data_IF_653013885574
#
_entry.id   IF_653013885574
#
_cell.length_a   1.000
_cell.length_b   1.000
_cell.length_c   1.000
_cell.angle_alpha   90.00
_cell.angle_beta   90.00
_cell.angle_gamma   90.00
#
_symmetry.space_group_name_H-M   'P 1'
#
loop_
_entity.id
_entity.type
_entity.pdbx_description
1 polymer ?
#
# COMPACT_ATOMS: atom_id res chain seq x y z
N UNK A 1 29.50 1.34 1.98
CA UNK A 1 29.60 1.07 3.11
C UNK A 1 28.55 1.03 4.11
N UNK A 2 27.79 0.05 3.39
CA UNK A 2 26.56 -0.37 4.28
C UNK A 2 26.30 -1.60 4.68
N UNK A 3 27.19 -1.95 3.52
CA UNK A 3 27.62 -3.60 4.38
C UNK A 3 27.68 -4.61 5.17
N UNK A 4 28.72 -3.78 5.96
CA UNK A 4 29.26 -4.44 7.18
C UNK A 4 28.71 -4.03 8.60
N UNK A 5 27.97 -2.85 8.21
CA UNK A 5 26.69 -2.68 9.85
C UNK A 5 25.39 -3.84 9.60
N UNK A 6 25.42 -4.18 8.72
CA UNK A 6 23.99 -4.97 8.31
C UNK A 6 24.50 -6.34 8.75
N UNK A 7 25.41 -7.07 8.26
CA UNK A 7 26.05 -8.22 8.65
C UNK A 7 27.57 -8.24 9.17
N UNK A 8 27.59 -7.68 10.67
CA UNK A 8 28.61 -7.60 11.63
C UNK A 8 29.82 -9.01 11.26
N UNK A 9 28.93 -10.21 11.03
CA UNK A 9 29.43 -11.31 11.52
C UNK A 9 29.34 -12.27 10.34
N UNK A 10 29.42 -12.04 9.00
CA UNK A 10 28.72 -12.48 7.40
C UNK A 10 30.18 -12.54 6.30
N UNK A 11 29.97 -13.66 6.46
CA UNK A 11 31.10 -14.05 5.16
C UNK A 11 30.36 -13.50 4.41
N UNK A 12 30.70 -12.50 3.72
CA UNK A 12 30.42 -12.02 1.97
C UNK A 12 31.70 -12.78 0.81
N UNK A 13 31.01 -13.01 -0.05
CA UNK A 13 31.62 -13.52 -1.10
C UNK A 13 31.15 -13.28 -2.59
N UNK A 14 32.23 -12.66 -3.18
CA UNK A 14 32.06 -12.60 -4.51
C UNK A 14 32.45 -13.56 -5.68
N UNK A 15 32.09 -14.70 -6.75
CA UNK A 15 32.58 -15.51 -7.57
C UNK A 15 33.04 -16.59 -6.51
N UNK A 16 33.07 -16.61 -5.36
CA UNK A 16 33.31 -17.89 -4.32
C UNK A 16 34.64 -17.20 -3.28
N UNK A 17 35.14 -15.71 -4.01
CA UNK A 17 36.27 -15.36 -3.08
C UNK A 17 35.69 -14.25 -1.78
N UNK A 18 35.96 -14.42 -0.47
CA UNK A 18 35.70 -13.48 0.57
C UNK A 18 35.97 -12.16 -0.01
N UNK A 19 35.12 -11.33 0.17
CA UNK A 19 35.36 -9.66 -0.18
C UNK A 19 35.39 -8.82 1.23
N UNK A 20 36.83 -8.10 1.62
CA UNK A 20 37.07 -7.38 2.11
C UNK A 20 36.38 -5.48 2.03
N UNK A 21 36.73 -5.73 0.66
CA UNK A 21 35.91 -3.87 -0.04
C UNK A 21 34.58 -3.74 -0.56
N UNK A 22 33.91 -3.25 1.16
CA UNK A 22 32.51 -3.35 0.82
C UNK A 22 31.89 -1.97 -0.31
N UNK A 23 32.99 -1.51 -0.88
CA UNK A 23 32.94 -0.58 -1.77
C UNK A 23 32.93 -0.87 -3.16
N UNK A 24 33.35 -2.37 -3.57
CA UNK A 24 33.25 -2.93 -4.39
C UNK A 24 32.07 -3.24 -5.73
N UNK A 25 31.89 -2.76 -6.80
CA UNK A 25 31.13 -3.07 -7.64
C UNK A 25 30.54 -4.74 -7.93
N UNK A 26 30.09 -5.51 -8.00
CA UNK A 26 29.57 -6.86 -8.00
C UNK A 26 28.21 -6.88 -8.64
N UNK A 27 27.92 -8.08 -9.65
CA UNK A 27 26.80 -7.97 -10.12
C UNK A 27 26.31 -9.34 -9.14
N UNK A 28 24.56 -8.76 -8.30
CA UNK A 28 24.15 -9.55 -7.32
C UNK A 28 24.04 -11.11 -7.66
N UNK A 29 23.70 -11.31 -8.72
CA UNK A 29 23.79 -12.79 -8.80
C UNK A 29 25.12 -13.82 -8.77
N UNK A 30 26.72 -12.81 -8.50
CA UNK A 30 28.02 -13.41 -8.29
C UNK A 30 28.11 -13.34 -6.57
N UNK A 31 26.95 -12.53 -6.13
CA UNK A 31 27.27 -12.24 -4.70
C UNK A 31 26.83 -14.01 -3.81
N UNK A 32 27.36 -13.55 -2.61
CA UNK A 32 26.54 -14.93 -1.66
C UNK A 32 26.82 -14.10 -0.58
N UNK A 33 26.00 -14.21 0.64
CA UNK A 33 25.93 -13.83 2.01
C UNK A 33 26.11 -15.18 3.01
N UNK A 34 27.08 -15.80 3.45
CA UNK A 34 27.29 -17.04 4.08
C UNK A 34 26.88 -18.01 3.33
N UNK A 35 27.11 -18.26 1.93
CA UNK A 35 27.11 -19.09 0.82
C UNK A 35 25.25 -19.10 -0.02
N UNK A 36 24.60 -18.21 0.49
CA UNK A 36 22.96 -17.37 0.15
C UNK A 36 23.25 -16.34 -0.49
N UNK A 37 22.15 -16.62 -1.92
CA UNK A 37 22.65 -15.74 -2.67
C UNK A 37 21.64 -14.25 -2.17
N UNK A 38 21.63 -13.06 -2.29
CA UNK A 38 21.21 -11.85 -1.60
C UNK A 38 19.62 -12.09 -2.03
N UNK A 39 18.77 -11.60 -1.02
CA UNK A 39 17.58 -11.54 -0.74
C UNK A 39 17.07 -10.48 -1.81
N UNK A 40 16.62 -10.41 -2.68
CA UNK A 40 15.76 -9.60 -3.99
C UNK A 40 16.50 -8.42 -4.34
N UNK A 41 17.67 -9.03 -5.11
CA UNK A 41 18.48 -7.94 -5.52
C UNK A 41 17.79 -7.38 -6.78
N UNK A 42 16.99 -7.63 -7.48
CA UNK A 42 16.63 -6.53 -8.78
C UNK A 42 15.21 -5.92 -7.95
N UNK A 43 15.13 -5.30 -6.42
CA UNK A 43 13.88 -4.87 -5.46
C UNK A 43 12.90 -6.06 -5.15
N UNK A 44 12.52 -5.44 -4.22
CA UNK A 44 11.50 -5.89 -3.54
C UNK A 44 9.56 -5.51 -3.76
N UNK A 45 9.09 -6.45 -4.24
CA UNK A 45 7.47 -6.07 -3.97
C UNK A 45 6.80 -7.06 -2.93
N UNK A 46 6.04 -6.10 -2.56
CA UNK A 46 5.18 -7.31 -1.51
C UNK A 46 3.72 -6.88 -1.62
N UNK A 47 3.35 -7.79 -1.25
CA UNK A 47 1.62 -7.67 -1.22
C UNK A 47 1.45 -8.31 0.26
N UNK A 48 0.91 -6.80 1.22
CA UNK A 48 0.65 -6.91 2.77
C UNK A 48 -1.00 -7.16 3.02
N UNK A 49 -1.51 -8.18 3.72
CA UNK A 49 -2.69 -7.99 4.76
C UNK A 49 -2.55 -7.10 5.61
N UNK A 50 -2.44 -5.44 5.65
CA UNK A 50 -2.46 -4.59 6.72
C UNK A 50 -3.97 -4.43 7.37
N UNK A 51 -3.11 -5.25 8.81
CA UNK A 51 -3.89 -4.94 9.75
C UNK A 51 -4.53 -3.37 9.98
N UNK A 52 -5.87 -3.22 10.83
CA UNK A 52 -6.11 -2.11 11.35
C UNK A 52 -4.62 -1.62 12.45
N UNK A 53 -4.95 -0.47 12.97
CA UNK A 53 -3.93 0.11 13.69
C UNK A 53 -2.76 0.45 13.47
N UNK A 54 -2.00 0.42 12.14
CA UNK A 54 -0.74 0.70 11.55
C UNK A 54 -1.03 1.68 10.98
N UNK A 55 -0.21 2.51 10.69
CA UNK A 55 0.02 3.88 9.75
C UNK A 55 0.87 3.12 8.47
N UNK A 56 0.92 4.01 7.29
CA UNK A 56 1.63 3.85 5.96
C UNK A 56 2.54 5.13 6.26
N UNK A 57 3.47 5.51 7.10
CA UNK A 57 4.41 6.31 7.23
C UNK A 57 5.29 5.84 8.00
N UNK A 58 6.72 6.88 7.30
CA UNK A 58 7.87 6.13 8.32
C UNK A 58 8.20 7.37 9.46
N UNK A 59 7.44 8.05 9.68
CA UNK A 59 7.30 9.13 10.82
C UNK A 59 7.14 8.48 12.19
N UNK A 60 7.82 8.02 12.92
CA UNK A 60 7.28 7.46 14.33
C UNK A 60 6.08 8.11 15.01
N UNK A 61 6.49 8.95 15.11
CA UNK A 61 5.38 10.50 15.58
C UNK A 61 3.73 9.75 15.12
N UNK A 62 3.81 9.11 14.50
CA UNK A 62 2.13 9.04 13.53
C UNK A 62 1.96 7.81 14.40
N UNK A 63 2.86 6.81 14.98
CA UNK A 63 1.76 5.72 15.80
C UNK A 63 3.04 4.18 15.45
N UNK A 64 2.34 3.72 15.77
CA UNK A 64 3.17 2.21 14.92
C UNK A 64 2.82 2.03 13.31
N UNK A 65 3.82 1.29 12.73
CA UNK A 65 3.87 1.67 11.23
C UNK A 65 3.82 0.60 10.84
N UNK A 66 3.44 -0.13 9.35
CA UNK A 66 3.20 -1.05 8.53
C UNK A 66 5.04 -1.86 8.43
N UNK A 67 5.82 -0.72 8.41
CA UNK A 67 7.08 -1.21 8.42
C UNK A 67 7.80 -2.34 9.17
N UNK A 68 7.11 -2.11 10.31
CA UNK A 68 6.93 -2.73 12.01
C UNK A 68 7.10 -4.26 11.12
N UNK A 69 6.21 -5.02 10.29
CA UNK A 69 5.69 -6.46 10.49
C UNK A 69 7.24 -6.41 9.07
N UNK A 70 7.80 -6.07 8.72
CA UNK A 70 8.87 -6.23 7.57
C UNK A 70 10.09 -7.15 8.76
N UNK A 71 10.54 -8.28 7.92
CA UNK A 71 12.04 -8.59 8.95
C UNK A 71 12.64 -7.78 8.72
N UNK A 72 14.00 -7.69 10.06
CA UNK A 72 14.85 -6.40 9.91
C UNK A 72 15.56 -6.49 8.58
N UNK A 73 16.13 -7.49 7.97
CA UNK A 73 16.99 -7.06 6.76
C UNK A 73 15.80 -6.22 5.62
N UNK A 74 15.35 -6.11 5.34
CA UNK A 74 14.03 -5.45 4.79
C UNK A 74 13.49 -3.93 4.82
N UNK A 75 13.78 -3.56 6.79
CA UNK A 75 13.71 -2.85 7.02
C UNK A 75 14.79 -1.52 6.73
N UNK A 76 16.00 -2.17 6.57
CA UNK A 76 17.66 -1.29 6.27
C UNK A 76 17.91 -1.12 4.95
N UNK A 77 16.79 -1.91 4.05
CA UNK A 77 17.03 -1.61 2.42
C UNK A 77 17.45 -0.40 2.05
N UNK A 78 17.85 0.01 1.21
CA UNK A 78 18.41 1.04 0.62
C UNK A 78 18.23 1.19 -1.33
N UNK A 79 17.22 1.21 -1.76
CA UNK A 79 16.12 2.92 -1.30
C UNK A 79 15.60 1.86 -0.20
N UNK A 80 14.76 2.43 0.71
CA UNK A 80 14.13 2.29 1.49
C UNK A 80 12.40 1.65 1.11
N UNK A 81 12.40 0.83 1.82
CA UNK A 81 10.82 -0.06 1.59
C UNK A 81 9.59 1.21 1.67
N UNK A 82 9.09 1.28 0.94
CA UNK A 82 7.92 2.18 1.37
C UNK A 82 6.27 1.82 0.53
N UNK A 83 5.64 2.30 1.18
CA UNK A 83 3.52 1.83 0.63
C UNK A 83 3.85 2.37 -0.75
N UNK A 84 2.81 1.47 -1.29
CA UNK A 84 1.92 1.90 -2.59
C UNK A 84 1.18 2.40 -2.48
N UNK A 85 0.90 4.12 -2.54
CA UNK A 85 0.08 4.40 -1.93
C UNK A 85 -0.30 4.59 -0.31
N UNK A 86 -1.48 4.94 0.37
CA UNK A 86 -1.60 4.91 1.70
C UNK A 86 -2.94 3.87 1.96
N UNK A 87 -3.26 3.64 3.20
CA UNK A 87 -3.79 3.09 3.87
C UNK A 87 -4.06 3.94 5.09
N UNK A 88 -5.40 4.16 5.98
CA UNK A 88 -5.37 4.81 6.87
C UNK A 88 -5.42 4.01 8.52
N UNK A 89 -4.62 4.64 9.72
CA UNK A 89 -5.09 3.38 10.58
C UNK A 89 -6.05 2.49 11.12
N UNK A 90 -7.04 2.89 10.48
CA UNK A 90 -8.46 2.23 10.99
C UNK A 90 -8.78 1.44 9.59
N UNK A 91 -7.88 1.37 8.83
CA UNK A 91 -8.70 0.72 7.20
C UNK A 91 -7.33 -0.34 7.18
N UNK A 92 -8.27 -1.86 6.85
CA UNK A 92 -7.49 -2.64 6.52
C UNK A 92 -7.30 -3.02 5.19
N UNK A 93 -6.84 -4.37 4.66
CA UNK A 93 -6.51 -4.77 3.33
C UNK A 93 -5.50 -4.95 2.52
N UNK A 94 -5.80 -5.04 1.68
CA UNK A 94 -4.63 -5.06 0.65
C UNK A 94 -3.64 -3.88 0.47
N UNK A 95 -2.27 -3.79 0.92
CA UNK A 95 -1.58 -2.95 0.40
C UNK A 95 -0.26 -3.31 -0.03
N UNK A 96 0.34 -2.45 -0.98
CA UNK A 96 1.60 -3.04 -1.84
C UNK A 96 2.61 -2.22 -1.14
N UNK A 97 3.83 -2.58 -1.12
CA UNK A 97 5.33 -2.20 0.07
C UNK A 97 6.63 -2.44 -1.43
N UNK A 98 7.40 -1.51 -1.88
CA UNK A 98 8.53 -1.88 -2.24
C UNK A 98 9.87 -0.74 -2.23
N UNK A 99 10.84 -1.07 -2.58
CA UNK A 99 12.21 -0.51 -2.62
C UNK A 99 11.79 -0.12 -3.84
N UNK A 100 10.95 -0.02 -4.99
CA UNK A 100 11.76 0.57 -6.59
C UNK A 100 10.40 1.86 -6.34
N UNK A 101 11.24 3.18 -6.26
CA UNK A 101 10.15 4.33 -6.14
C UNK A 101 9.25 4.67 -7.60
N UNK A 102 10.09 4.17 -8.76
CA UNK A 102 9.13 3.78 -9.98
C UNK A 102 7.84 3.22 -10.32
N UNK A 103 7.91 2.48 -9.38
CA UNK A 103 6.46 1.06 -8.93
C UNK A 103 5.64 2.31 -8.35
N UNK A 104 6.50 3.10 -7.22
CA UNK A 104 5.40 3.46 -6.35
C UNK A 104 4.90 4.60 -7.02
N UNK A 105 5.70 5.30 -8.19
CA UNK A 105 4.91 6.84 -9.31
C UNK A 105 3.95 5.84 -9.98
N UNK A 106 5.02 5.12 -10.84
CA UNK A 106 3.61 4.35 -11.74
C UNK A 106 2.28 3.97 -11.48
N UNK A 107 2.06 3.36 -10.32
CA UNK A 107 0.94 2.78 -9.77
C UNK A 107 0.31 3.60 -8.76
N UNK A 108 0.52 5.07 -8.01
CA UNK A 108 -0.21 5.81 -7.42
C UNK A 108 -0.29 6.96 -8.58
N UNK A 109 0.05 7.32 -9.79
CA UNK A 109 -0.15 8.53 -10.29
C UNK A 109 -1.55 8.58 -10.92
N UNK A 110 -2.40 9.38 -10.39
CA UNK A 110 -3.67 9.90 -11.12
C UNK A 110 -4.08 9.24 -12.74
N UNK A 111 -2.99 9.35 -13.37
CA UNK A 111 -3.33 9.21 -14.84
C UNK A 111 -3.29 8.02 -15.19
N UNK A 112 -2.79 6.90 -14.28
CA UNK A 112 -2.86 5.27 -14.79
C UNK A 112 -4.31 5.20 -14.02
N UNK A 113 -5.34 5.72 -13.67
CA UNK A 113 -6.31 5.06 -12.90
C UNK A 113 -6.61 4.01 -12.27
N UNK A 114 -5.84 2.85 -11.73
CA UNK A 114 -5.63 2.08 -11.12
C UNK A 114 -6.75 2.18 -10.45
N UNK A 115 -7.72 0.66 -10.39
CA UNK A 115 -8.74 0.47 -9.60
C UNK A 115 -8.95 0.31 -7.90
N UNK A 116 -9.00 0.56 -7.22
CA UNK A 116 -9.00 0.30 -5.71
C UNK A 116 -10.48 -0.27 -5.52
N UNK A 117 -10.53 -1.54 -5.30
CA UNK A 117 -11.93 -2.17 -4.63
C UNK A 117 -11.99 -2.05 -2.79
N UNK A 118 -12.94 -1.48 -2.76
CA UNK A 118 -13.16 -0.97 -0.95
C UNK A 118 -14.64 -1.77 -0.81
N UNK A 119 -14.05 -2.74 0.38
CA UNK A 119 -15.68 -2.89 1.46
C UNK A 119 -15.50 -2.23 2.57
N UNK A 120 -16.90 -2.29 2.82
CA UNK A 120 -17.15 -0.36 3.34
C UNK A 120 -18.75 -1.42 4.51
N UNK A 121 -18.52 -0.97 5.80
CA UNK A 121 -19.76 -1.41 6.38
C UNK A 121 -20.57 0.04 7.15
N UNK A 122 -21.62 0.02 6.92
CA UNK A 122 -21.67 1.81 7.70
C UNK A 122 -22.87 1.93 8.28
N UNK A 123 -23.25 3.23 9.22
CA UNK A 123 -23.80 2.91 10.05
C UNK A 123 -25.96 3.16 10.20
N UNK A 124 -25.92 2.92 8.82
CA UNK A 124 -26.98 3.45 8.43
C UNK A 124 -27.65 2.54 7.17
N UNK A 125 -28.69 2.73 6.36
CA UNK A 125 -29.08 1.78 5.51
C UNK A 125 -28.54 2.72 4.03
N UNK A 126 -28.03 1.84 3.67
CA UNK A 126 -27.68 2.30 1.98
C UNK A 126 -28.98 2.55 0.81
N UNK A 127 -29.01 3.74 0.23
CA UNK A 127 -29.93 4.16 -0.15
C UNK A 127 -29.50 3.38 -2.27
N UNK A 128 -30.51 2.49 -2.54
CA UNK A 128 -29.83 2.28 -3.97
C UNK A 128 -29.89 3.70 -5.00
N UNK A 129 -30.10 4.59 -4.69
CA UNK A 129 -29.68 6.08 -5.05
C UNK A 129 -28.68 6.57 -5.46
N UNK A 130 -27.51 5.94 -4.01
CA UNK A 130 -26.25 6.08 -3.70
C UNK A 130 -25.28 5.76 -4.89
N UNK A 131 -25.72 4.67 -5.66
CA UNK A 131 -26.00 4.06 -6.69
C UNK A 131 -25.58 4.73 -7.79
N UNK A 132 -26.31 5.54 -8.93
CA UNK A 132 -26.02 6.37 -9.90
C UNK A 132 -25.75 7.80 -9.21
N UNK A 133 -25.53 8.24 -8.42
CA UNK A 133 -25.04 9.20 -7.66
C UNK A 133 -23.31 9.09 -7.52
N UNK A 134 -22.77 8.30 -7.11
CA UNK A 134 -21.33 7.97 -7.48
C UNK A 134 -20.70 7.85 -8.57
N UNK A 135 -21.87 6.97 -9.34
CA UNK A 135 -21.36 6.99 -10.77
C UNK A 135 -21.22 7.91 -12.08
N UNK A 136 -22.26 9.01 -10.93
CA UNK A 136 -22.00 10.55 -11.94
C UNK A 136 -20.78 11.33 -12.34
N UNK A 137 -20.17 11.50 -11.33
CA UNK A 137 -19.14 11.78 -11.06
C UNK A 137 -19.47 13.24 -10.64
N UNK A 138 -20.08 13.70 -10.09
CA UNK A 138 -20.87 15.20 -9.71
C UNK A 138 -20.74 15.03 -7.80
N UNK A 139 -20.39 14.22 -7.35
CA UNK A 139 -19.99 14.42 -6.23
C UNK A 139 -19.74 15.43 -5.64
N UNK A 140 -19.64 16.47 -4.79
CA UNK A 140 -18.55 17.07 -3.92
C UNK A 140 -18.73 17.29 -3.30
N UNK A 141 -17.46 16.53 -2.42
CA UNK A 141 -16.79 16.81 -1.38
C UNK A 141 -16.50 17.67 -0.45
N UNK A 142 -17.09 17.82 0.55
CA UNK A 142 -16.74 19.62 1.66
C UNK A 142 -14.75 19.84 1.29
N UNK A 143 -14.47 21.09 1.06
CA UNK A 143 -13.17 21.41 1.12
C UNK A 143 -12.45 20.63 0.16
N UNK A 144 -12.92 20.04 -0.72
CA UNK A 144 -12.61 19.62 -2.50
C UNK A 144 -13.04 21.07 -3.44
N UNK A 145 -12.27 21.36 -4.51
CA UNK A 145 -11.91 21.80 -5.51
C UNK A 145 -12.69 21.52 -6.53
N UNK A 146 -12.60 20.34 -6.90
CA UNK A 146 -13.27 19.72 -7.85
C UNK A 146 -14.29 18.35 -7.47
N UNK A 147 -15.28 17.84 -8.16
CA UNK A 147 -16.08 16.79 -7.68
C UNK A 147 -15.25 15.53 -8.00
N UNK A 148 -15.89 14.21 -7.20
CA UNK A 148 -15.12 12.83 -7.30
C UNK A 148 -15.20 12.63 -8.43
N UNK A 149 -14.06 11.92 -8.75
CA UNK A 149 -14.19 11.09 -9.95
C UNK A 149 -15.54 10.06 -10.20
N UNK A 150 -16.39 9.86 -11.27
CA UNK A 150 -17.49 8.67 -11.12
C UNK A 150 -16.39 7.04 -9.85
N UNK A 151 -17.18 6.67 -9.76
CA UNK A 151 -16.73 5.78 -8.59
C UNK A 151 -18.12 4.62 -9.08
N UNK A 152 -17.86 3.27 -9.04
CA UNK A 152 -18.40 1.98 -9.32
C UNK A 152 -18.97 1.62 -7.32
N UNK A 153 -20.42 2.05 -7.56
CA UNK A 153 -21.05 0.92 -6.19
C UNK A 153 -21.53 0.08 -6.12
N UNK A 154 -21.58 -0.57 -5.63
CA UNK A 154 -22.25 -2.46 -5.03
C UNK A 154 -22.78 -2.37 -3.67
N UNK A 155 -23.74 -2.41 -3.53
CA UNK A 155 -24.74 -2.54 -2.52
C UNK A 155 -24.86 -4.01 -2.45
N UNK A 156 -23.76 -4.83 -1.20
CA UNK A 156 -23.65 -5.97 -0.96
C UNK A 156 -25.39 -6.18 -0.18
N UNK A 157 -25.58 -5.52 1.33
CA UNK A 157 -26.74 -5.88 2.00
C UNK A 157 -26.81 -4.44 2.13
N UNK A 158 -27.98 -4.25 3.42
CA UNK A 158 -28.30 -2.67 3.45
C UNK A 158 -27.34 -2.20 4.42
N UNK A 159 -26.26 -2.79 4.84
CA UNK A 159 -25.29 -1.55 5.32
C UNK A 159 -23.79 -2.27 5.15
N UNK A 160 -24.03 -2.88 3.75
CA UNK A 160 -22.47 -2.86 3.44
C UNK A 160 -22.49 -2.49 1.91
N UNK A 161 -21.23 -2.37 1.44
CA UNK A 161 -21.13 -2.28 -0.11
C UNK A 161 -19.67 -2.23 -0.53
N UNK A 162 -19.80 -2.69 -1.37
CA UNK A 162 -18.65 -2.24 -2.38
C UNK A 162 -18.08 -0.89 -3.48
N UNK A 163 -16.75 -0.35 -2.97
CA UNK A 163 -17.02 1.03 -3.56
C UNK A 163 -15.52 0.61 -4.57
N UNK A 164 -15.48 1.08 -5.70
CA UNK A 164 -14.64 1.17 -7.03
C UNK A 164 -14.16 2.60 -6.84
N UNK A 165 -13.13 2.21 -6.74
CA UNK A 165 -12.52 3.98 -6.93
C UNK A 165 -10.91 4.01 -8.08
N UNK A 166 -10.89 5.23 -8.59
CA UNK A 166 -9.99 4.78 -9.70
C UNK A 166 -8.80 6.45 -9.42
N UNK A 167 -9.45 7.24 -7.95
CA UNK A 167 -8.64 7.95 -7.47
C UNK A 167 -8.28 7.70 -5.94
N UNK A 168 -7.69 8.73 -5.56
CA UNK A 168 -7.66 8.44 -3.89
C UNK A 168 -7.33 9.77 -3.56
N UNK A 169 -8.04 10.46 -3.09
CA UNK A 169 -7.93 11.71 -2.17
C UNK A 169 -8.21 11.33 -0.53
N UNK A 170 -7.41 12.71 0.33
CA UNK A 170 -7.98 12.09 2.00
C UNK A 170 -9.03 11.59 2.40
N UNK A 171 -8.87 10.73 3.05
CA UNK A 171 -10.48 10.06 3.94
C UNK A 171 -11.24 9.99 2.72
N UNK A 172 -11.70 9.50 1.01
CA UNK A 172 -12.19 9.83 0.19
C UNK A 172 -13.27 8.87 0.54
N UNK A 173 -13.27 7.77 0.63
CA UNK A 173 -14.35 6.31 0.75
C UNK A 173 -15.67 7.15 1.85
N UNK A 174 -14.75 6.96 3.47
CA UNK A 174 -15.67 7.96 4.06
C UNK A 174 -16.43 9.18 4.19
N UNK A 175 -15.62 9.85 3.70
CA UNK A 175 -16.20 11.29 2.73
C UNK A 175 -17.25 11.35 2.20
N UNK A 176 -17.18 10.37 1.28
CA UNK A 176 -18.25 9.67 0.16
C UNK A 176 -19.43 9.54 1.31
N UNK A 177 -19.44 8.36 1.87
CA UNK A 177 -20.48 8.18 2.78
C UNK A 177 -21.14 8.82 3.79
N UNK A 178 -20.39 9.64 4.42
CA UNK A 178 -20.55 10.75 5.44
C UNK A 178 -21.47 11.58 4.81
N UNK A 179 -20.92 12.05 3.71
CA UNK A 179 -22.15 13.02 2.70
C UNK A 179 -23.22 12.87 2.35
N UNK A 180 -23.53 11.57 2.46
CA UNK A 180 -24.68 10.66 2.44
C UNK A 180 -25.45 10.61 3.35
N UNK A 181 -24.97 10.96 4.71
CA UNK A 181 -25.43 10.71 5.88
C UNK A 181 -25.19 9.50 6.61
N UNK A 182 -24.23 8.45 6.41
CA UNK A 182 -23.66 6.94 6.41
C UNK A 182 -22.46 7.29 6.45
N UNK A 183 -22.11 7.43 8.16
CA UNK A 183 -20.65 6.65 8.35
C UNK A 183 -19.81 5.58 8.49
N UNK A 184 -19.33 5.73 7.86
CA UNK A 184 -18.61 4.15 7.59
C UNK A 184 -17.66 3.88 9.04
N UNK A 185 -18.33 2.20 9.39
CA UNK A 185 -17.87 1.75 10.74
C UNK A 185 -16.59 0.76 10.32
N UNK A 186 -16.76 -0.28 9.33
CA UNK A 186 -15.04 -0.46 9.18
C UNK A 186 -14.74 -0.49 7.36
N UNK A 187 -13.41 -0.36 7.06
CA UNK A 187 -13.06 -0.13 5.74
C UNK A 187 -12.10 -1.27 5.30
N UNK A 188 -12.04 -1.80 4.76
CA UNK A 188 -11.52 -2.82 3.80
C UNK A 188 -11.00 -2.73 2.21
N UNK A 189 -9.44 -2.27 1.66
CA UNK A 189 -9.12 -2.53 0.74
C UNK A 189 -9.37 -4.25 0.01
N UNK A 190 -10.30 -4.79 -0.43
CA UNK A 190 -10.39 -5.81 -1.11
C UNK A 190 -9.00 -6.39 -2.47
N UNK A 191 -9.28 -4.98 -3.35
CA UNK A 191 -8.35 -4.87 -4.09
C UNK A 191 -7.39 -3.74 -4.63
N UNK A 192 -6.36 -3.90 -5.43
CA UNK A 192 -5.30 -3.24 -6.16
C UNK A 192 -5.26 -3.16 -7.26
N UNK A 193 -5.64 -2.77 -8.62
CA UNK A 193 -6.02 -2.81 -9.84
C UNK A 193 -6.42 -4.49 -10.09
N UNK A 194 -5.49 -5.70 -10.64
CA UNK A 194 -5.86 -7.20 -10.06
C UNK A 194 -5.17 -7.87 -9.71
N UNK A 195 -5.16 -7.03 -8.35
CA UNK A 195 -4.32 -7.91 -7.41
C UNK A 195 -5.34 -8.24 -6.57
N UNK A 196 -5.61 -9.33 -5.49
CA UNK A 196 -6.46 -9.54 -4.93
C UNK A 196 -5.49 -10.33 -3.62
N UNK A 197 -6.32 -10.28 -2.24
CA UNK A 197 -5.71 -10.75 -0.96
C UNK A 197 -6.49 -12.03 -1.54
N UNK A 198 -5.29 -13.20 -1.20
CA UNK A 198 -5.10 -15.26 -1.53
C UNK A 198 -6.22 -15.21 0.11
N UNK A 199 -6.27 -16.75 0.04
CA UNK A 199 -7.00 -16.94 1.14
C UNK A 199 -5.88 -16.96 2.41
#
# INVERSE_FOLDING_TARGET
>A
PVAREEFPDKDVTVRGSVVDDFGAKADPADVRVDGAPPDHPAGLLLLLHKPIGLVCSHDEREGPNVYSLLPPRWRTRNPQVTSIGRLDKDTSGLLLLTDQSELVHRLTSPKHKVPKVYRATVSTGLSPALVPLFASGTLQLKDEKAPCAPAGLKIISPREAELTLTEGRYHQVRRMFASQGAEVLTLHRARFGHLELGD
#
